data_IF_554243086932
#
_entry.id   IF_554243086932
#
_cell.length_a   1.000
_cell.length_b   1.000
_cell.length_c   1.000
_cell.angle_alpha   90.00
_cell.angle_beta   90.00
_cell.angle_gamma   90.00
#
_symmetry.space_group_name_H-M   'P 1'
#
loop_
_entity.id
_entity.type
_entity.pdbx_description
1 polymer ?
#
# COMPACT_ATOMS: atom_id res chain seq x y z
N UNK A 1 12.13 1.16 -10.89
CA UNK A 1 10.72 1.01 -11.71
C UNK A 1 9.74 1.01 -10.79
N UNK A 2 8.98 2.32 -10.29
CA UNK A 2 7.36 2.13 -9.70
C UNK A 2 5.94 0.81 -10.57
N UNK A 3 6.32 0.02 -9.11
CA UNK A 3 5.33 -0.68 -9.58
C UNK A 3 4.06 -0.73 -8.83
N UNK A 4 2.54 -0.69 -9.60
CA UNK A 4 1.52 -0.61 -8.41
C UNK A 4 1.00 -2.39 -8.15
N UNK A 5 0.42 -2.39 -6.82
CA UNK A 5 0.22 -3.45 -6.50
C UNK A 5 -1.11 -4.06 -6.17
N UNK A 6 -1.76 -4.33 -7.69
CA UNK A 6 -2.77 -4.70 -7.58
C UNK A 6 -3.21 -5.50 -7.71
N UNK A 7 -2.55 -6.76 -7.51
CA UNK A 7 -2.92 -8.32 -7.66
C UNK A 7 -2.42 -9.06 -6.40
N UNK A 8 -2.84 -9.58 -5.49
CA UNK A 8 -2.86 -10.37 -4.53
C UNK A 8 -1.40 -11.13 -4.65
N UNK A 9 -0.80 -11.79 -5.43
CA UNK A 9 0.29 -11.87 -5.91
C UNK A 9 1.08 -10.98 -5.25
N UNK A 10 1.42 -9.63 -5.72
CA UNK A 10 1.93 -8.42 -6.15
C UNK A 10 1.75 -8.35 -4.34
N UNK A 11 1.14 -7.96 -3.18
CA UNK A 11 0.94 -7.76 -1.87
C UNK A 11 1.50 -8.84 -1.51
N UNK A 12 1.41 -10.08 -1.66
CA UNK A 12 1.85 -11.14 -1.40
C UNK A 12 3.52 -11.03 -1.30
N UNK A 13 4.04 -10.98 -2.87
CA UNK A 13 5.42 -10.52 -2.65
C UNK A 13 5.93 -9.53 -2.10
N UNK A 14 5.54 -8.54 -2.13
CA UNK A 14 5.84 -7.28 -1.15
C UNK A 14 5.89 -7.75 -0.02
N UNK A 15 4.84 -8.07 1.21
CA UNK A 15 5.03 -8.03 2.58
C UNK A 15 6.08 -9.38 2.45
N UNK A 16 6.31 -10.08 1.86
CA UNK A 16 7.27 -11.60 2.30
C UNK A 16 8.03 -11.13 1.89
N UNK A 17 8.68 -10.18 1.01
CA UNK A 17 10.01 -9.40 0.81
C UNK A 17 10.14 -7.93 1.76
N UNK A 18 9.31 -8.02 2.37
CA UNK A 18 8.89 -6.77 3.75
C UNK A 18 9.54 -5.59 2.93
N UNK A 19 9.16 -5.12 1.62
CA UNK A 19 9.49 -4.16 1.00
C UNK A 19 8.68 -3.33 1.51
N UNK A 20 9.28 -1.88 1.69
CA UNK A 20 8.28 -0.42 1.71
C UNK A 20 7.50 -0.31 0.68
N UNK A 21 6.17 -0.53 1.14
CA UNK A 21 5.09 0.09 0.05
C UNK A 21 4.64 1.97 0.17
N UNK A 22 4.55 2.43 -0.48
CA UNK A 22 3.97 3.88 -0.27
C UNK A 22 2.30 3.62 -0.59
N UNK A 23 0.98 4.17 0.10
CA UNK A 23 -0.01 3.81 -0.24
C UNK A 23 -0.69 5.61 -0.99
N UNK A 24 -0.97 5.58 -1.40
CA UNK A 24 -1.90 6.85 -2.39
C UNK A 24 -2.86 6.91 -2.57
N UNK A 25 -3.43 8.10 -1.68
CA UNK A 25 -5.12 8.57 -1.89
C UNK A 25 -5.46 9.68 -2.54
N UNK A 26 -6.62 9.81 -3.18
CA UNK A 26 -6.79 11.17 -3.55
C UNK A 26 -7.45 12.11 -3.19
N UNK A 27 -6.89 13.68 -3.05
CA UNK A 27 -7.00 14.65 -2.52
C UNK A 27 -8.55 15.29 -3.07
N UNK A 28 -9.14 15.91 -2.61
CA UNK A 28 -10.50 16.52 -2.57
C UNK A 28 -9.94 17.82 -4.16
N UNK A 29 -9.05 17.50 -4.76
CA UNK A 29 -9.11 17.99 -6.27
C UNK A 29 -8.78 16.78 -6.95
N UNK A 30 -8.66 15.44 -6.94
CA UNK A 30 -8.69 14.71 -7.94
C UNK A 30 -7.02 13.72 -7.71
N UNK A 31 -6.49 14.50 -7.09
CA UNK A 31 -4.63 14.35 -7.05
C UNK A 31 -4.41 13.24 -6.36
N UNK A 32 -3.54 12.00 -7.07
CA UNK A 32 -3.36 11.16 -5.56
C UNK A 32 -1.99 11.56 -4.58
N UNK A 33 -1.77 11.40 -3.46
CA UNK A 33 -1.02 12.05 -2.83
C UNK A 33 -0.60 10.85 -1.62
N UNK A 34 1.23 10.71 -1.74
CA UNK A 34 1.61 9.88 -0.42
C UNK A 34 0.75 10.42 0.77
N UNK A 35 -0.42 9.15 1.39
CA UNK A 35 -0.98 9.70 2.90
C UNK A 35 0.23 8.85 3.64
N UNK A 36 1.17 7.59 3.44
CA UNK A 36 1.32 6.76 4.35
C UNK A 36 2.47 5.75 3.53
N UNK A 37 3.30 5.24 4.29
CA UNK A 37 4.50 4.43 4.22
C UNK A 37 4.71 3.25 5.05
N UNK A 38 5.11 2.18 4.48
CA UNK A 38 5.18 1.16 5.51
C UNK A 38 5.34 -0.27 4.96
N UNK A 39 5.27 -1.08 6.04
CA UNK A 39 5.46 -2.77 4.93
C UNK A 39 4.33 -3.45 5.35
N UNK A 40 4.05 -4.42 4.07
CA UNK A 40 2.62 -4.88 4.71
C UNK A 40 2.35 -6.21 5.64
N UNK A 41 1.77 -5.93 6.70
CA UNK A 41 1.65 -7.10 7.73
C UNK A 41 0.70 -7.88 7.25
N UNK A 42 -0.31 -8.09 6.92
CA UNK A 42 -1.41 -8.77 6.16
C UNK A 42 -2.87 -8.42 5.10
N UNK A 43 -3.49 -9.09 4.38
CA UNK A 43 -4.05 -8.16 3.13
C UNK A 43 -4.89 -9.22 3.46
N UNK A 44 -6.28 -8.70 2.53
CA UNK A 44 -7.55 -9.68 2.43
C UNK A 44 -7.82 -8.94 0.92
N UNK A 45 -8.46 -9.33 0.23
CA UNK A 45 -9.32 -8.99 -0.92
C UNK A 45 -10.00 -7.75 -1.03
N UNK A 46 -10.00 -7.16 0.79
CA UNK A 46 -10.98 -6.09 0.85
C UNK A 46 -9.98 -4.97 1.19
N UNK A 47 -9.00 -5.41 2.20
CA UNK A 47 -8.10 -4.70 2.51
C UNK A 47 -7.20 -5.18 3.05
N UNK A 48 -6.23 -3.85 3.04
CA UNK A 48 -4.20 -4.02 3.28
C UNK A 48 -4.32 -3.82 4.76
N UNK A 49 -3.23 -4.11 5.54
CA UNK A 49 -2.83 -3.68 6.71
C UNK A 49 -1.24 -3.48 6.84
N UNK A 50 -0.93 -2.51 6.86
CA UNK A 50 0.20 -1.74 7.21
C UNK A 50 0.80 -1.65 8.49
N UNK A 51 2.16 -1.77 8.45
CA UNK A 51 2.65 -1.48 9.53
C UNK A 51 3.66 -0.26 8.98
N UNK A 52 3.43 1.01 9.55
CA UNK A 52 3.92 2.00 9.16
C UNK A 52 5.38 2.34 9.37
N UNK A 53 5.92 3.07 8.74
CA UNK A 53 7.28 3.66 9.54
C UNK A 53 7.34 4.35 11.21
N UNK A 54 6.16 4.77 11.54
CA UNK A 54 5.75 5.28 12.81
C UNK A 54 5.73 4.15 14.18
N UNK A 55 5.51 3.08 13.42
CA UNK A 55 4.94 1.51 14.24
C UNK A 55 3.64 1.80 14.72
N UNK A 56 2.79 2.64 13.96
CA UNK A 56 1.27 2.39 13.79
C UNK A 56 0.92 0.94 12.54
N UNK A 57 -0.49 0.69 12.99
CA UNK A 57 -1.02 0.11 12.48
C UNK A 57 -2.28 0.88 11.46
N UNK A 58 -1.71 0.63 10.61
CA UNK A 58 -3.12 1.55 9.54
C UNK A 58 -3.44 0.71 8.69
N UNK A 59 -5.16 0.63 8.73
CA UNK A 59 -6.00 -0.16 7.94
C UNK A 59 -6.47 0.61 6.32
N UNK A 60 -6.28 -0.21 4.79
CA UNK A 60 -6.54 0.49 3.83
C UNK A 60 -7.74 -0.29 3.31
N UNK A 61 -8.66 0.01 3.01
CA UNK A 61 -9.47 -0.53 1.56
C UNK A 61 -8.95 -0.52 0.31
N UNK A 62 -9.39 -1.30 -0.30
CA UNK A 62 -9.03 -1.71 -1.85
C UNK A 62 -9.75 -1.08 -3.18
N UNK A 63 -11.02 -0.86 -2.54
CA UNK A 63 -12.25 -0.65 -3.20
C UNK A 63 -12.83 0.70 -3.24
N UNK A 64 -11.71 1.71 -2.09
CA UNK A 64 -11.70 3.23 -2.12
C UNK A 64 -11.21 4.09 -2.79
N UNK A 65 -10.46 3.61 -4.01
CA UNK A 65 -9.46 4.04 -4.64
C UNK A 65 -7.78 4.32 -4.11
N UNK A 66 -7.54 3.66 -2.89
CA UNK A 66 -6.34 3.48 -2.46
C UNK A 66 -5.24 3.08 -3.18
N UNK A 67 -4.03 3.17 -3.75
CA UNK A 67 -3.07 2.86 -4.65
C UNK A 67 -2.16 2.10 -3.94
N UNK A 68 -1.82 1.21 -3.87
CA UNK A 68 -0.09 0.42 -3.25
C UNK A 68 0.92 0.36 -4.32
N UNK A 69 2.02 0.83 -4.02
CA UNK A 69 2.87 1.03 -4.76
C UNK A 69 4.28 1.19 -3.64
N UNK A 70 5.49 0.26 -4.58
CA UNK A 70 6.77 0.08 -4.63
C UNK A 70 7.73 0.50 -5.25
N UNK A 71 8.46 0.64 -4.24
CA UNK A 71 10.01 1.44 -5.62
C UNK A 71 10.65 0.29 -5.77
N UNK A 72 10.72 -0.12 -6.97
CA UNK A 72 11.88 -1.53 -7.30
C UNK A 72 13.19 -0.61 -7.96
N UNK A 73 13.88 -0.86 -6.75
CA UNK A 73 15.21 -0.31 -7.11
C UNK A 73 16.18 -0.93 -8.28
#
# INVERSE_FOLDING_TARGET
MQKRLESDADLFIAALSQTPVSVLQTDAEGVYCEVDRGIIEKFTNKSVRLSTIMDEIAYYYRDDGTIFRVETN
#
